data_IF_908668830772
#
_entry.id   IF_908668830772
#
_cell.length_a   1.000
_cell.length_b   1.000
_cell.length_c   1.000
_cell.angle_alpha   90.00
_cell.angle_beta   90.00
_cell.angle_gamma   90.00
#
_symmetry.space_group_name_H-M   'P 1'
#
loop_
_entity.id
_entity.type
_entity.pdbx_description
1 polymer ?
#
# COMPACT_ATOMS: atom_id res chain seq x y z
N UNK A 1 -4.66 -23.84 -4.76
CA UNK A 1 -6.70 -23.87 -4.75
C UNK A 1 -7.09 -24.83 -4.62
N UNK A 2 -7.50 -24.33 -3.34
CA UNK A 2 -8.39 -25.29 -2.50
C UNK A 2 -9.26 -26.18 -3.80
N UNK A 3 -8.84 -27.16 -3.74
CA UNK A 3 -10.57 -28.19 -4.58
C UNK A 3 -12.11 -27.66 -4.15
N UNK A 4 -12.24 -27.04 -3.25
CA UNK A 4 -12.89 -25.95 -3.24
C UNK A 4 -13.84 -25.30 -3.90
N UNK A 5 -13.20 -24.53 -5.21
CA UNK A 5 -13.89 -23.61 -5.96
C UNK A 5 -14.04 -24.06 -7.30
N UNK A 6 -13.65 -25.52 -7.52
CA UNK A 6 -13.25 -26.14 -8.99
C UNK A 6 -14.83 -26.32 -9.00
N UNK A 7 -16.04 -26.93 -8.25
CA UNK A 7 -17.09 -26.73 -9.07
C UNK A 7 -17.68 -25.68 -9.35
N UNK A 8 -17.82 -24.38 -8.69
CA UNK A 8 -18.14 -23.74 -9.41
C UNK A 8 -17.56 -23.04 -10.43
N UNK A 9 -16.09 -23.01 -10.63
CA UNK A 9 -15.78 -22.88 -11.96
C UNK A 9 -16.13 -23.87 -12.78
N UNK A 10 -16.30 -25.04 -13.07
CA UNK A 10 -17.31 -25.74 -14.11
C UNK A 10 -18.85 -25.56 -13.92
N UNK A 11 -19.22 -25.28 -13.21
CA UNK A 11 -20.45 -25.12 -12.94
C UNK A 11 -20.93 -23.61 -14.07
N UNK A 12 -19.94 -22.52 -14.00
CA UNK A 12 -20.33 -21.33 -14.37
C UNK A 12 -19.17 -21.04 -15.16
N UNK A 13 -18.70 -21.67 -15.62
CA UNK A 13 -17.06 -21.82 -16.54
C UNK A 13 -16.55 -20.29 -15.77
N UNK A 14 -15.96 -20.61 -15.01
CA UNK A 14 -15.25 -19.04 -14.44
C UNK A 14 -13.97 -19.03 -14.93
N UNK A 15 -13.34 -18.23 -14.84
CA UNK A 15 -11.97 -18.09 -15.26
C UNK A 15 -11.66 -18.36 -13.82
N UNK A 16 -9.89 -19.00 -13.66
CA UNK A 16 -9.63 -18.96 -12.35
C UNK A 16 -8.20 -18.24 -12.60
N UNK A 17 -7.78 -17.14 -11.87
CA UNK A 17 -6.87 -16.40 -11.99
C UNK A 17 -6.17 -16.97 -10.62
N UNK A 18 -4.51 -16.69 -10.86
CA UNK A 18 -3.72 -16.54 -9.60
C UNK A 18 -2.89 -15.20 -10.24
N UNK A 19 -2.30 -14.58 -9.26
CA UNK A 19 -1.45 -13.17 -9.47
C UNK A 19 -0.42 -12.82 -8.14
N UNK A 20 0.81 -12.61 -8.25
CA UNK A 20 1.20 -12.26 -7.47
C UNK A 20 1.40 -10.64 -7.46
N UNK A 21 0.92 -10.01 -6.31
CA UNK A 21 1.15 -8.90 -6.06
C UNK A 21 2.61 -8.31 -5.53
N UNK A 22 3.29 -7.78 -6.31
CA UNK A 22 4.60 -7.64 -6.27
C UNK A 22 5.22 -7.29 -4.55
N UNK A 23 5.59 -8.18 -4.03
CA UNK A 23 6.38 -8.14 -2.60
C UNK A 23 5.42 -9.01 -1.31
N UNK A 24 3.88 -8.41 -1.80
CA UNK A 24 2.88 -8.77 -0.65
C UNK A 24 1.93 -9.97 -0.49
N UNK A 25 2.15 -10.83 -1.36
CA UNK A 25 1.57 -12.60 -1.57
C UNK A 25 0.96 -12.47 -3.38
N UNK A 26 0.25 -13.20 -3.26
CA UNK A 26 -0.71 -13.66 -4.00
C UNK A 26 -2.18 -13.70 -3.79
N UNK A 27 -2.63 -13.13 -5.40
CA UNK A 27 -4.22 -13.09 -5.36
C UNK A 27 -4.58 -13.73 -5.82
N UNK A 28 -5.98 -14.93 -5.78
CA UNK A 28 -6.18 -16.02 -6.55
C UNK A 28 -7.70 -15.59 -5.99
N UNK A 29 -8.48 -16.07 -7.57
CA UNK A 29 -9.57 -15.24 -8.05
C UNK A 29 -10.20 -16.29 -8.51
N UNK A 30 -11.97 -16.46 -8.72
CA UNK A 30 -12.34 -16.85 -10.07
C UNK A 30 -13.52 -15.70 -10.24
N UNK A 31 -13.59 -15.69 -12.14
CA UNK A 31 -14.11 -14.57 -12.58
C UNK A 31 -14.93 -15.04 -13.83
N UNK A 32 -15.79 -14.52 -14.33
CA UNK A 32 -16.47 -14.77 -15.02
C UNK A 32 -18.06 -14.05 -15.01
N UNK A 33 -19.09 -14.44 -15.75
CA UNK A 33 -20.28 -14.13 -15.91
C UNK A 33 -21.34 -15.12 -15.29
N UNK A 34 -22.13 -14.76 -14.31
CA UNK A 34 -22.99 -15.32 -14.21
C UNK A 34 -24.03 -14.68 -14.14
N UNK A 35 -25.51 -15.74 -15.00
CA UNK A 35 -26.61 -15.12 -15.18
C UNK A 35 -26.58 -13.42 -15.80
N UNK A 36 -25.42 -13.00 -16.55
CA UNK A 36 -25.70 -12.01 -17.45
C UNK A 36 -25.05 -10.81 -16.33
N UNK A 37 -24.37 -11.17 -14.92
CA UNK A 37 -23.77 -10.54 -13.88
C UNK A 37 -22.04 -11.06 -14.24
N UNK A 38 -21.12 -9.79 -14.03
CA UNK A 38 -19.92 -10.15 -14.12
C UNK A 38 -19.52 -9.95 -12.52
N UNK A 39 -19.24 -11.47 -12.01
CA UNK A 39 -18.52 -11.96 -10.71
C UNK A 39 -17.34 -12.01 -10.81
N UNK A 40 -16.91 -11.23 -9.47
CA UNK A 40 -14.97 -12.29 -8.84
C UNK A 40 -15.43 -12.27 -8.12
N UNK A 41 -14.80 -13.53 -7.47
CA UNK A 41 -14.87 -13.99 -6.17
C UNK A 41 -13.07 -14.18 -6.16
N UNK A 42 -12.78 -13.58 -4.43
CA UNK A 42 -11.50 -13.47 -4.22
C UNK A 42 -11.76 -14.13 -2.63
N UNK A 43 -10.28 -15.15 -2.82
CA UNK A 43 -10.01 -15.38 -1.33
C UNK A 43 -8.74 -14.19 0.03
N UNK A 44 -9.74 -13.52 0.43
CA UNK A 44 -9.16 -13.38 1.75
C UNK A 44 -8.77 -13.15 3.25
N UNK A 45 -7.77 -13.63 3.48
CA UNK A 45 -7.61 -13.97 5.39
C UNK A 45 -8.65 -15.17 5.53
N UNK A 46 -8.67 -15.96 5.03
CA UNK A 46 -9.82 -17.44 5.48
C UNK A 46 -11.10 -16.80 5.22
N UNK A 47 -11.52 -15.66 4.31
CA UNK A 47 -13.36 -15.17 3.98
C UNK A 47 -13.04 -15.10 2.44
N UNK A 48 -14.24 -15.34 1.68
CA UNK A 48 -14.29 -14.99 0.66
C UNK A 48 -14.95 -13.51 0.16
N UNK A 49 -14.61 -13.14 -0.29
CA UNK A 49 -15.10 -11.65 -1.08
C UNK A 49 -15.12 -12.18 -2.65
N UNK A 50 -16.68 -11.77 -2.50
CA UNK A 50 -17.64 -11.77 -3.98
C UNK A 50 -17.65 -10.30 -4.52
N UNK A 51 -17.37 -9.74 -5.85
CA UNK A 51 -18.12 -8.59 -5.83
C UNK A 51 -19.27 -8.92 -7.70
N UNK A 52 -19.92 -8.63 -7.25
CA UNK A 52 -20.80 -8.72 -8.55
C UNK A 52 -21.21 -6.95 -8.99
N UNK A 53 -20.81 -6.80 -10.47
CA UNK A 53 -21.23 -5.82 -11.00
C UNK A 53 -22.23 -5.36 -11.42
N UNK A 54 -23.38 -4.15 -11.02
CA UNK A 54 -24.22 -3.61 -10.98
C UNK A 54 -24.43 -2.16 -11.63
N UNK A 55 -25.56 -2.56 -12.68
CA UNK A 55 -25.64 -0.57 -13.03
C UNK A 55 -25.92 0.75 -12.85
N UNK A 56 -26.99 0.30 -11.64
CA UNK A 56 -27.74 0.86 -10.74
C UNK A 56 -27.02 1.07 -9.68
N UNK A 57 -27.27 1.94 -8.64
CA UNK A 57 -27.03 2.24 -6.91
C UNK A 57 -28.25 1.69 -6.24
N UNK A 58 -28.12 1.04 -5.62
CA UNK A 58 -28.80 0.31 -4.94
C UNK A 58 -28.96 1.39 -3.71
N UNK A 59 -30.03 1.78 -2.90
CA UNK A 59 -30.43 2.38 -2.20
C UNK A 59 -30.41 1.34 -0.64
N UNK A 60 -30.17 2.43 0.35
CA UNK A 60 -30.27 1.45 1.80
C UNK A 60 -31.30 0.70 2.03
N UNK A 61 -32.22 1.03 1.81
CA UNK A 61 -33.29 -0.10 1.97
C UNK A 61 -33.39 -1.20 1.33
N UNK A 62 -33.08 -1.02 0.45
CA UNK A 62 -33.02 -2.33 -0.77
C UNK A 62 -31.65 -3.25 -0.30
N UNK A 63 -30.35 -2.46 -0.13
CA UNK A 63 -29.34 -3.50 0.30
C UNK A 63 -29.94 -3.99 1.93
N UNK A 64 -30.68 -3.44 2.70
CA UNK A 64 -30.82 -3.94 3.63
C UNK A 64 -31.39 -5.42 3.41
N UNK A 65 -33.09 -4.89 2.75
CA UNK A 65 -33.36 -6.24 2.54
C UNK A 65 -32.70 -7.43 1.95
N UNK A 66 -31.67 -6.82 0.58
CA UNK A 66 -30.83 -8.24 0.59
C UNK A 66 -29.75 -8.81 1.60
N UNK A 67 -28.92 -7.74 2.22
CA UNK A 67 -28.35 -8.23 3.65
C UNK A 67 -29.24 -9.25 4.86
N UNK A 68 -30.50 -8.70 4.68
CA UNK A 68 -31.20 -9.96 5.69
C UNK A 68 -31.82 -10.60 4.79
N UNK A 69 -31.68 -11.29 3.24
CA UNK A 69 -31.99 -12.17 2.81
C UNK A 69 -30.75 -12.97 2.98
N UNK A 70 -29.37 -12.62 2.54
CA UNK A 70 -28.26 -13.09 2.57
C UNK A 70 -28.28 -13.83 3.88
N UNK A 71 -28.54 -13.29 5.11
CA UNK A 71 -28.36 -13.32 6.81
C UNK A 71 -29.13 -14.93 7.17
N UNK A 72 -30.33 -14.72 5.92
CA UNK A 72 -31.18 -16.07 6.63
C UNK A 72 -31.19 -17.69 5.87
N UNK A 73 -30.26 -17.09 4.21
CA UNK A 73 -30.23 -18.24 3.14
C UNK A 73 -28.83 -18.82 3.47
N UNK A 74 -28.09 -17.97 3.63
CA UNK A 74 -26.83 -18.32 4.09
C UNK A 74 -25.88 -18.29 5.28
N UNK A 75 -25.89 -19.50 5.72
CA UNK A 75 -24.99 -19.23 7.36
C UNK A 75 -23.63 -18.78 7.78
N UNK A 76 -22.89 -18.79 6.65
CA UNK A 76 -21.57 -18.21 7.17
C UNK A 76 -21.56 -16.83 6.24
N UNK A 77 -22.48 -16.03 6.02
CA UNK A 77 -22.42 -14.51 5.49
C UNK A 77 -22.07 -13.90 6.36
N UNK A 78 -21.45 -12.71 6.12
CA UNK A 78 -20.89 -11.77 7.47
C UNK A 78 -21.69 -10.22 7.07
N UNK A 79 -21.25 -9.75 5.55
CA UNK A 79 -21.87 -8.21 5.45
C UNK A 79 -22.08 -8.52 4.21
N UNK A 80 -22.82 -7.50 3.27
CA UNK A 80 -23.37 -6.65 2.25
C UNK A 80 -22.62 -5.27 2.41
N UNK A 81 -22.22 -5.23 0.91
CA UNK A 81 -22.18 -3.20 0.92
C UNK A 81 -22.03 -3.05 -0.25
N UNK A 82 -22.33 -2.12 -0.56
CA UNK A 82 -22.71 -1.54 -2.57
C UNK A 82 -21.92 -0.36 -2.31
N UNK A 83 -20.94 -0.88 -3.15
CA UNK A 83 -19.77 0.34 -3.67
C UNK A 83 -19.34 0.40 -4.72
N UNK A 84 -19.86 2.39 -5.49
CA UNK A 84 -19.45 2.41 -6.87
C UNK A 84 -20.47 1.78 -7.70
N UNK A 85 -20.12 0.66 -8.41
CA UNK A 85 -20.48 0.11 -9.40
C UNK A 85 -20.78 -1.23 -9.33
N UNK A 86 -20.67 -2.06 -7.96
CA UNK A 86 -20.87 -3.11 -7.33
C UNK A 86 -21.15 -3.52 -6.19
N UNK A 87 -21.86 -4.87 -5.76
CA UNK A 87 -22.12 -5.08 -4.49
C UNK A 87 -20.56 -5.91 -3.99
N UNK A 88 -20.14 -6.07 -3.17
CA UNK A 88 -19.51 -7.00 -2.60
C UNK A 88 -20.16 -7.72 -1.24
N UNK A 89 -19.51 -8.71 -1.03
CA UNK A 89 -20.47 -9.66 -0.08
C UNK A 89 -19.18 -10.14 0.49
N UNK A 90 -19.49 -10.49 1.79
CA UNK A 90 -18.23 -11.12 2.53
C UNK A 90 -18.75 -12.38 2.96
N UNK A 91 -18.13 -13.51 2.86
CA UNK A 91 -18.41 -15.05 2.99
C UNK A 91 -17.33 -15.86 3.48
N UNK A 92 -17.43 -16.61 5.01
CA UNK A 92 -16.56 -17.39 5.34
C UNK A 92 -16.43 -18.59 4.41
N UNK A 93 -15.73 -19.40 4.46
CA UNK A 93 -14.85 -20.64 4.03
C UNK A 93 -15.89 -22.27 3.89
N UNK A 94 -16.54 -21.71 3.19
CA UNK A 94 -17.62 -22.79 2.47
C UNK A 94 -18.26 -22.48 0.77
N UNK A 95 -17.84 -23.51 0.56
CA UNK A 95 -18.02 -23.39 -1.06
C UNK A 95 -19.96 -23.59 -1.39
N UNK A 96 -20.46 -23.99 -0.51
CA UNK A 96 -22.03 -23.96 -0.77
C UNK A 96 -22.39 -22.85 -0.36
N UNK A 97 -21.97 -22.19 0.72
CA UNK A 97 -22.66 -20.28 1.17
C UNK A 97 -22.40 -19.24 0.02
N UNK A 98 -20.78 -20.03 -0.91
CA UNK A 98 -20.71 -18.36 -1.88
C UNK A 98 -21.28 -18.76 -2.80
N UNK A 99 -21.55 -19.93 -3.34
CA UNK A 99 -22.38 -20.34 -3.93
C UNK A 99 -24.02 -19.60 -3.85
N UNK A 100 -24.72 -20.11 -2.65
CA UNK A 100 -25.78 -19.35 -2.13
C UNK A 100 -25.87 -17.68 -2.14
N UNK A 101 -24.98 -17.39 -1.66
CA UNK A 101 -24.75 -16.22 -1.96
C UNK A 101 -24.59 -15.20 -2.75
N UNK A 102 -24.15 -15.57 -3.82
CA UNK A 102 -23.91 -15.27 -5.35
C UNK A 102 -25.20 -15.44 -6.20
N UNK A 103 -25.98 -16.51 -6.36
CA UNK A 103 -27.37 -17.12 -6.21
C UNK A 103 -28.10 -15.91 -5.79
N UNK A 104 -28.25 -15.94 -4.61
CA UNK A 104 -29.48 -14.69 -3.84
C UNK A 104 -29.39 -13.55 -4.39
N UNK A 105 -28.18 -13.06 -4.35
CA UNK A 105 -27.39 -11.90 -4.96
C UNK A 105 -27.97 -11.41 -6.56
N UNK A 106 -27.83 -12.21 -7.50
CA UNK A 106 -27.88 -12.63 -8.64
C UNK A 106 -29.82 -12.20 -8.53
N UNK A 107 -30.52 -13.11 -8.22
CA UNK A 107 -31.47 -13.13 -8.27
C UNK A 107 -32.17 -11.74 -7.76
N UNK A 108 -31.66 -11.28 -6.51
CA UNK A 108 -32.17 -10.17 -6.07
C UNK A 108 -32.26 -8.74 -7.32
N UNK A 109 -30.72 -9.06 -7.68
CA UNK A 109 -30.37 -8.01 -8.94
C UNK A 109 -31.67 -7.85 -10.08
N UNK A 110 -31.51 -9.60 -10.63
CA UNK A 110 -32.29 -9.58 -11.49
C UNK A 110 -34.01 -8.92 -11.67
N UNK A 111 -34.59 -9.39 -9.94
CA UNK A 111 -35.62 -8.64 -10.05
C UNK A 111 -36.30 -7.00 -9.48
N UNK A 112 -34.79 -6.41 -9.65
CA UNK A 112 -34.09 -4.75 -9.46
C UNK A 112 -33.64 -4.59 -10.85
N UNK A 113 -33.75 -5.29 -12.03
CA UNK A 113 -33.58 -5.27 -13.61
C UNK A 113 -32.20 -4.42 -13.62
N UNK A 114 -31.30 -4.64 -12.64
CA UNK A 114 -30.10 -4.39 -13.12
C UNK A 114 -29.32 -5.24 -13.80
N UNK A 115 -28.17 -4.46 -14.55
CA UNK A 115 -27.39 -5.15 -15.29
C UNK A 115 -26.01 -4.83 -15.35
N UNK A 116 -25.02 -5.64 -15.62
CA UNK A 116 -23.39 -4.99 -15.74
C UNK A 116 -23.38 -3.73 -16.52
N UNK A 117 -22.46 -3.41 -16.09
CA UNK A 117 -21.81 -1.93 -17.20
C UNK A 117 -20.79 -1.26 -16.48
N UNK A 118 -20.02 -0.71 -17.29
CA UNK A 118 -18.59 -0.18 -17.10
C UNK A 118 -18.63 0.37 -15.58
N UNK A 119 -17.33 0.47 -15.23
CA UNK A 119 -17.76 1.34 -13.84
C UNK A 119 -17.15 2.33 -13.97
N UNK A 120 -16.77 2.91 -15.03
CA UNK A 120 -16.35 4.10 -15.43
C UNK A 120 -17.31 4.75 -16.24
N UNK A 121 -17.56 4.83 -17.66
CA UNK A 121 -18.28 5.06 -18.43
C UNK A 121 -19.58 4.86 -17.75
N UNK A 122 -20.10 3.92 -17.62
CA UNK A 122 -21.37 3.33 -17.44
C UNK A 122 -21.99 2.90 -18.44
N UNK A 123 -21.35 2.46 -19.86
CA UNK A 123 -21.73 1.98 -20.63
C UNK A 123 -22.28 0.10 -20.38
N UNK A 124 -23.28 -0.49 -21.30
CA UNK A 124 -23.15 -1.44 -21.17
C UNK A 124 -22.44 -2.32 -22.53
N UNK A 125 -21.70 -2.85 -22.31
CA UNK A 125 -20.54 -3.34 -23.28
C UNK A 125 -20.22 -4.89 -23.10
N UNK A 126 -20.50 -5.24 -24.20
CA UNK A 126 -20.25 -6.97 -24.26
C UNK A 126 -19.09 -7.46 -23.60
N UNK A 127 -18.06 -6.88 -23.60
CA UNK A 127 -16.45 -6.96 -23.31
C UNK A 127 -16.07 -6.49 -21.64
N UNK A 128 -16.98 -6.12 -20.68
CA UNK A 128 -16.45 -5.99 -19.53
C UNK A 128 -15.43 -6.99 -18.97
N UNK A 129 -15.18 -6.58 -18.25
CA UNK A 129 -13.43 -7.40 -17.47
C UNK A 129 -12.89 -7.14 -16.36
N UNK A 130 -12.97 -7.73 -15.19
CA UNK A 130 -12.47 -7.98 -13.64
C UNK A 130 -10.73 -7.07 -14.17
N UNK A 131 -10.66 -5.94 -14.00
CA UNK A 131 -9.36 -5.12 -13.75
C UNK A 131 -8.84 -4.44 -12.89
N UNK A 132 -7.72 -4.87 -12.44
CA UNK A 132 -7.08 -4.28 -11.03
C UNK A 132 -6.13 -3.06 -11.37
N UNK A 133 -6.27 -2.16 -10.74
CA UNK A 133 -5.48 -1.12 -11.14
C UNK A 133 -4.68 -0.78 -9.46
N UNK A 134 -3.40 -1.18 -10.26
CA UNK A 134 -2.43 -1.06 -8.99
C UNK A 134 -1.41 0.35 -9.42
N UNK A 135 -1.73 1.62 -8.52
CA UNK A 135 -0.60 2.98 -8.30
C UNK A 135 -0.04 2.38 -6.63
N UNK A 136 1.15 3.52 -6.93
CA UNK A 136 1.61 3.05 -5.64
C UNK A 136 1.35 3.25 -4.15
N UNK A 137 -0.05 3.80 -4.15
CA UNK A 137 -0.54 3.53 -3.05
C UNK A 137 -1.98 3.16 -2.71
N UNK A 138 -2.25 2.83 -4.05
CA UNK A 138 -3.93 2.13 -4.47
C UNK A 138 -4.07 0.84 -5.00
N UNK A 139 -4.98 -0.04 -4.94
CA UNK A 139 -4.75 -1.06 -5.41
C UNK A 139 -5.96 -1.55 -5.19
N UNK A 140 -7.08 -1.71 -6.56
CA UNK A 140 -8.65 -1.86 -6.40
C UNK A 140 -8.90 -2.27 -7.51
N UNK A 141 -9.59 -3.17 -7.67
CA UNK A 141 -10.52 -3.85 -8.59
C UNK A 141 -11.37 -3.67 -9.33
N UNK A 142 -11.84 -3.13 -10.37
CA UNK A 142 -13.03 -2.55 -10.99
C UNK A 142 -13.38 -2.96 -12.39
N UNK A 143 -14.81 -3.80 -12.60
CA UNK A 143 -14.98 -4.15 -13.88
C UNK A 143 -15.36 -3.12 -15.07
N UNK A 144 -14.04 -3.19 -15.70
CA UNK A 144 -14.02 -2.19 -16.68
C UNK A 144 -14.27 -2.78 -18.10
N UNK A 145 -14.47 -1.45 -19.64
CA UNK A 145 -15.02 -1.85 -20.63
C UNK A 145 -13.32 -1.67 -21.14
N UNK A 146 -12.95 -2.50 -22.09
CA UNK A 146 -11.70 -2.10 -23.19
C UNK A 146 -11.56 -0.83 -23.15
N UNK A 147 -12.14 -0.20 -23.83
CA UNK A 147 -11.68 1.36 -23.44
C UNK A 147 -11.69 2.29 -22.94
N UNK A 148 -12.22 2.02 -21.42
CA UNK A 148 -12.05 2.73 -20.42
C UNK A 148 -10.48 1.82 -19.79
N UNK A 149 -10.24 0.46 -20.16
CA UNK A 149 -8.69 0.04 -19.93
C UNK A 149 -7.62 0.91 -20.79
N UNK A 150 -8.21 0.91 -22.17
CA UNK A 150 -6.86 2.10 -22.81
C UNK A 150 -6.58 3.45 -22.43
N UNK A 151 -7.76 4.21 -22.11
CA UNK A 151 -8.06 5.39 -21.73
C UNK A 151 -6.97 5.43 -20.31
N UNK A 152 -7.29 4.30 -19.60
CA UNK A 152 -6.46 4.74 -18.16
C UNK A 152 -4.69 4.23 -18.24
N UNK A 153 -4.39 3.51 -19.47
CA UNK A 153 -3.50 2.79 -19.81
C UNK A 153 -2.50 4.68 -19.88
N UNK A 154 -3.37 5.03 -21.14
CA UNK A 154 -2.72 6.19 -21.55
C UNK A 154 -2.10 7.10 -21.11
N UNK A 155 -3.33 7.61 -19.32
CA UNK A 155 -3.08 8.40 -19.20
C UNK A 155 -2.17 8.10 -18.40
N UNK A 156 -2.02 6.91 -17.55
CA UNK A 156 -0.48 6.49 -16.61
C UNK A 156 0.32 6.24 -17.42
N UNK A 157 0.52 5.78 -18.80
CA UNK A 157 1.79 6.03 -19.45
C UNK A 157 2.26 7.77 -19.72
N UNK A 158 1.42 8.93 -19.96
CA UNK A 158 1.41 10.05 -19.71
C UNK A 158 2.43 10.36 -18.53
N UNK A 159 1.71 10.38 -17.32
CA UNK A 159 1.96 10.57 -16.07
C UNK A 159 3.35 9.66 -15.21
N UNK A 160 3.77 8.69 -15.97
CA UNK A 160 5.05 8.22 -16.08
C UNK A 160 5.89 8.81 -16.85
N UNK A 161 5.68 9.14 -17.55
CA UNK A 161 6.73 9.67 -18.74
C UNK A 161 7.27 11.19 -18.05
N UNK A 162 5.61 11.79 -17.62
CA UNK A 162 6.09 13.31 -16.81
C UNK A 162 6.54 13.10 -15.67
N UNK A 163 6.62 12.07 -14.87
CA UNK A 163 7.45 11.28 -13.64
C UNK A 163 8.72 11.30 -13.59
N UNK A 164 9.27 10.89 -14.99
CA UNK A 164 10.73 10.12 -15.53
C UNK A 164 11.09 11.45 -16.13
N UNK A 165 10.26 12.69 -16.25
CA UNK A 165 10.99 13.98 -16.77
C UNK A 165 11.85 15.02 -15.51
N UNK A 166 11.40 14.05 -14.64
CA UNK A 166 11.85 15.00 -13.43
C UNK A 166 13.05 15.24 -12.99
N UNK A 167 14.15 15.73 -12.56
CA UNK A 167 15.56 15.48 -12.82
C UNK A 167 15.49 15.79 -11.34
N UNK A 168 16.51 14.91 -10.39
CA UNK A 168 17.14 14.93 -9.01
C UNK A 168 17.48 15.87 -8.90
N UNK A 169 17.52 16.76 -7.69
CA UNK A 169 18.24 17.91 -7.30
C UNK A 169 19.55 17.21 -6.24
N UNK A 170 20.45 17.13 -6.34
CA UNK A 170 21.19 16.08 -5.30
C UNK A 170 21.59 17.12 -4.52
N UNK A 171 22.00 18.39 -5.04
CA UNK A 171 22.09 19.90 -3.51
C UNK A 171 21.32 19.67 -2.94
N UNK A 172 20.13 20.17 -3.36
CA UNK A 172 18.54 20.63 -2.49
C UNK A 172 17.95 19.11 -1.43
N UNK A 173 18.37 17.62 -1.99
CA UNK A 173 17.81 16.54 -1.62
C UNK A 173 19.02 16.57 -0.07
N UNK A 174 20.28 16.48 -0.70
CA UNK A 174 21.08 16.23 0.67
C UNK A 174 20.87 17.40 1.63
N UNK A 175 20.54 18.86 1.84
CA UNK A 175 20.42 19.80 2.67
C UNK A 175 19.02 19.45 3.61
N UNK A 176 18.17 19.24 2.83
CA UNK A 176 16.78 18.70 3.27
C UNK A 176 16.88 17.50 3.71
N UNK A 177 17.93 15.93 3.24
CA UNK A 177 18.38 15.17 4.11
C UNK A 177 18.71 15.33 5.55
N UNK A 178 19.92 16.30 5.83
CA UNK A 178 20.47 16.24 6.69
C UNK A 178 19.50 17.48 7.53
N UNK A 179 19.07 18.59 7.06
CA UNK A 179 17.73 19.17 7.80
C UNK A 179 16.76 18.18 8.56
N UNK A 180 16.53 17.19 7.69
CA UNK A 180 15.75 16.34 8.22
C UNK A 180 15.69 15.11 9.46
N UNK A 181 16.76 14.74 9.13
CA UNK A 181 17.73 13.91 9.97
C UNK A 181 17.99 14.75 11.49
N UNK A 182 18.89 16.03 11.23
CA UNK A 182 18.68 16.98 12.48
C UNK A 182 17.45 16.96 13.32
N UNK A 183 16.68 17.61 12.68
CA UNK A 183 15.53 17.74 13.26
C UNK A 183 14.38 16.73 14.06
N UNK A 184 15.05 15.22 13.01
CA UNK A 184 13.97 13.70 14.28
C UNK A 184 15.36 13.61 15.31
N UNK A 185 16.44 14.10 14.99
CA UNK A 185 17.57 14.00 15.95
C UNK A 185 16.70 14.33 17.31
N UNK A 186 16.29 15.26 17.46
CA UNK A 186 15.68 15.79 18.45
C UNK A 186 14.87 14.65 19.61
N UNK A 187 14.48 14.19 18.75
CA UNK A 187 13.71 12.88 19.43
C UNK A 187 15.26 12.06 19.80
N UNK A 188 15.76 12.02 19.78
CA UNK A 188 17.07 10.73 20.25
C UNK A 188 17.37 11.77 21.67
N UNK A 189 17.77 12.58 21.14
CA UNK A 189 17.78 13.40 22.79
C UNK A 189 16.93 13.49 23.69
N UNK A 190 15.60 13.41 23.46
CA UNK A 190 14.64 13.34 24.53
C UNK A 190 14.26 12.17 25.32
N UNK A 191 14.34 10.93 24.72
CA UNK A 191 14.35 9.80 24.93
C UNK A 191 15.69 9.47 25.24
N UNK A 192 16.44 9.63 24.70
CA UNK A 192 17.71 9.39 25.41
C UNK A 192 17.76 9.52 27.48
N UNK A 193 17.45 10.57 27.35
CA UNK A 193 17.56 11.50 29.11
C UNK A 193 16.82 10.29 29.45
N UNK A 194 15.47 9.60 29.32
CA UNK A 194 14.82 8.87 30.04
C UNK A 194 15.44 7.04 30.02
N UNK A 195 16.70 6.65 29.43
CA UNK A 195 17.21 5.97 29.39
C UNK A 195 17.34 4.96 27.74
N UNK A 196 17.45 3.54 28.22
CA UNK A 196 18.15 2.75 27.11
C UNK A 196 17.18 2.92 25.66
N UNK A 197 15.85 3.56 25.41
CA UNK A 197 14.38 3.24 24.43
C UNK A 197 15.07 4.15 23.38
N UNK A 198 15.99 5.28 23.77
CA UNK A 198 17.17 6.05 22.40
C UNK A 198 16.76 5.07 20.76
N UNK A 199 17.57 3.87 20.89
CA UNK A 199 17.88 3.19 19.93
C UNK A 199 16.69 2.87 19.09
N UNK A 200 14.98 2.96 19.39
CA UNK A 200 13.78 3.15 18.44
C UNK A 200 13.97 4.54 17.56
N UNK A 201 14.44 5.69 18.45
CA UNK A 201 14.21 6.83 17.61
C UNK A 201 15.13 6.64 15.91
N UNK A 202 15.97 5.77 16.01
CA UNK A 202 17.13 5.64 14.72
C UNK A 202 16.02 5.77 13.52
N UNK A 203 14.40 5.13 13.56
CA UNK A 203 14.03 4.98 13.17
C UNK A 203 13.32 6.38 12.39
N UNK A 204 13.02 7.18 13.73
CA UNK A 204 12.35 8.77 13.16
C UNK A 204 13.63 9.33 12.47
N UNK A 205 15.29 9.00 12.91
CA UNK A 205 15.94 9.78 12.16
C UNK A 205 16.26 9.51 10.44
N UNK A 206 16.36 8.12 10.77
CA UNK A 206 16.32 7.69 9.24
C UNK A 206 14.71 8.01 8.48
N UNK A 207 13.91 8.36 8.80
CA UNK A 207 12.76 8.38 8.23
C UNK A 207 12.89 10.53 7.79
N UNK A 208 13.16 11.10 9.45
CA UNK A 208 13.55 12.35 8.74
C UNK A 208 14.64 12.64 7.46
N UNK A 209 15.56 12.06 7.33
CA UNK A 209 16.66 11.69 6.19
C UNK A 209 16.27 11.94 4.86
N UNK A 210 15.11 10.73 4.72
CA UNK A 210 14.54 10.30 3.92
C UNK A 210 13.53 10.94 3.47
N UNK A 211 12.74 11.63 3.92
CA UNK A 211 11.59 12.81 3.86
C UNK A 211 11.92 14.09 3.44
N UNK A 212 12.62 14.25 4.28
CA UNK A 212 13.53 15.30 4.03
C UNK A 212 14.47 15.68 2.29
N UNK A 213 15.04 14.50 2.20
CA UNK A 213 15.65 14.20 0.71
C UNK A 213 14.26 14.47 -0.29
N UNK A 214 13.19 13.52 -0.29
CA UNK A 214 12.23 13.05 -0.95
C UNK A 214 11.61 14.70 -1.69
N UNK A 215 11.30 15.45 -0.41
CA UNK A 215 10.54 16.87 -0.52
C UNK A 215 11.52 17.57 -1.30
N UNK A 216 12.61 18.07 -1.15
CA UNK A 216 13.05 19.07 -1.92
C UNK A 216 14.55 18.40 -3.21
N UNK A 217 14.89 17.14 -3.02
CA UNK A 217 15.64 16.06 -3.94
C UNK A 217 14.70 16.03 -5.22
N UNK A 218 13.08 14.96 -5.04
CA UNK A 218 12.41 14.87 -5.88
C UNK A 218 12.44 14.03 -6.64
N UNK A 219 13.65 13.51 -6.85
CA UNK A 219 13.87 12.08 -7.27
C UNK A 219 14.96 11.13 -6.39
N UNK A 220 14.96 10.03 -6.01
CA UNK A 220 15.75 9.38 -5.39
C UNK A 220 16.27 8.26 -6.41
N UNK A 221 18.36 8.44 -6.48
CA UNK A 221 19.02 7.50 -6.89
C UNK A 221 19.71 6.66 -6.09
N UNK A 222 20.96 6.22 -6.67
CA UNK A 222 21.93 5.80 -5.89
C UNK A 222 22.73 6.57 -5.29
N UNK A 223 23.08 7.70 -5.85
CA UNK A 223 23.66 9.08 -5.04
C UNK A 223 23.13 9.69 -4.02
N UNK A 224 21.40 9.54 -4.25
CA UNK A 224 20.58 10.31 -3.23
C UNK A 224 20.96 9.00 -2.06
N UNK A 225 20.41 7.69 -2.33
CA UNK A 225 20.67 6.87 -1.37
C UNK A 225 21.55 7.42 -0.01
N UNK A 226 22.76 6.96 -0.71
CA UNK A 226 24.41 7.33 -0.07
C UNK A 226 24.04 8.66 0.74
N UNK A 227 23.61 9.87 0.34
CA UNK A 227 23.49 11.26 0.89
C UNK A 227 22.52 10.79 1.50
N UNK A 228 21.29 10.18 1.83
CA UNK A 228 20.52 9.73 2.65
C UNK A 228 21.45 9.46 3.96
N UNK A 229 21.94 8.16 3.66
CA UNK A 229 22.67 6.79 4.57
C UNK A 229 23.91 8.47 5.65
N UNK A 230 24.66 9.17 4.95
CA UNK A 230 25.24 10.20 5.37
C UNK A 230 24.46 11.30 6.53
N UNK A 231 23.77 11.74 5.90
CA UNK A 231 22.76 12.40 6.63
C UNK A 231 22.12 11.57 8.01
N UNK A 232 21.89 10.49 7.94
CA UNK A 232 21.56 9.84 9.21
C UNK A 232 22.29 9.57 10.09
N UNK A 233 23.71 9.20 9.91
CA UNK A 233 25.04 9.05 10.54
C UNK A 233 25.17 10.08 11.34
N UNK A 234 25.39 10.83 10.36
CA UNK A 234 25.42 12.89 11.13
C UNK A 234 24.69 13.10 11.99
N UNK A 235 23.18 12.96 11.65
CA UNK A 235 21.95 13.32 12.69
C UNK A 235 22.18 12.23 14.05
N UNK A 236 22.76 11.03 13.86
CA UNK A 236 22.75 10.27 14.94
C UNK A 236 23.81 10.69 15.71
N UNK A 237 25.03 10.95 15.40
CA UNK A 237 26.10 11.38 15.94
C UNK A 237 26.19 12.77 16.29
N UNK A 238 25.15 13.20 15.90
CA UNK A 238 25.05 14.79 16.30
C UNK A 238 24.43 14.77 17.71
N UNK A 239 23.15 13.89 17.36
CA UNK A 239 22.04 14.17 18.87
C UNK A 239 22.41 12.93 19.43
N UNK A 240 23.66 12.44 19.70
CA UNK A 240 24.13 12.02 20.45
C UNK A 240 25.17 12.43 21.13
N UNK A 241 26.15 13.19 20.89
CA UNK A 241 27.39 13.94 21.58
C UNK A 241 26.27 15.26 21.93
N UNK A 242 24.95 15.72 21.28
CA UNK A 242 24.14 16.65 22.24
C UNK A 242 23.72 15.80 23.48
N UNK A 243 23.01 14.96 23.52
CA UNK A 243 22.81 14.27 24.49
C UNK A 243 23.94 14.09 25.55
N UNK A 244 25.10 13.66 25.12
CA UNK A 244 25.94 13.82 26.34
C UNK A 244 26.49 15.27 26.86
N UNK A 245 26.60 16.12 26.40
CA UNK A 245 26.47 17.60 26.68
C UNK A 245 25.68 17.70 27.82
N UNK A 246 24.54 17.60 27.40
CA UNK A 246 22.91 17.58 28.46
C UNK A 246 23.71 17.13 29.85
N UNK A 247 23.99 15.53 29.77
CA UNK A 247 24.12 14.65 30.59
C UNK A 247 25.44 15.05 31.68
N UNK A 248 26.37 15.66 30.75
CA UNK A 248 27.67 15.49 31.50
C UNK A 248 27.55 17.36 32.04
N UNK A 249 27.10 18.14 31.86
CA UNK A 249 26.64 19.69 32.21
C UNK A 249 28.00 19.62 31.23
N UNK A 250 28.60 20.14 30.48
CA UNK A 250 29.88 20.42 29.58
C UNK A 250 29.12 20.94 28.66
N UNK A 251 29.95 22.30 27.84
CA UNK A 251 29.71 23.04 26.71
C UNK A 251 29.52 22.20 25.56
N UNK A 252 28.42 22.45 24.84
CA UNK A 252 28.83 21.80 23.55
C UNK A 252 30.10 21.91 22.47
N UNK A 253 30.75 23.40 22.83
CA UNK A 253 31.91 23.28 22.03
C UNK A 253 33.33 22.85 23.03
N UNK A 254 32.97 22.69 23.97
CA UNK A 254 34.00 21.57 24.67
C UNK A 254 33.95 20.29 24.86
N UNK A 255 32.73 19.86 24.18
CA UNK A 255 32.72 18.27 23.81
C UNK A 255 32.87 17.85 22.64
N UNK A 256 32.71 18.83 21.67
CA UNK A 256 33.22 18.69 20.39
C UNK A 256 35.06 19.06 19.92
N UNK A 257 35.64 19.80 20.44
CA UNK A 257 37.19 19.83 20.35
C UNK A 257 37.77 18.74 21.54
N UNK A 258 37.10 18.62 22.47
CA UNK A 258 37.87 16.69 23.13
C UNK A 258 37.79 15.87 22.25
N UNK A 259 38.90 15.73 21.19
CA UNK A 259 39.02 14.51 20.42
C UNK A 259 39.45 13.23 20.92
N UNK A 260 39.73 13.03 22.05
CA UNK A 260 39.89 11.70 23.06
C UNK A 260 38.07 11.52 23.38
N UNK A 261 37.85 12.24 24.04
CA UNK A 261 36.29 12.04 24.09
C UNK A 261 35.29 11.89 23.11
N UNK A 262 35.20 12.63 22.36
CA UNK A 262 34.59 12.32 20.38
C UNK A 262 35.47 10.93 20.45
N UNK A 263 36.20 10.34 20.17
CA UNK A 263 36.18 9.36 19.45
C UNK A 263 35.87 8.13 20.62
N UNK A 264 35.95 8.18 22.20
CA UNK A 264 35.07 7.06 23.30
C UNK A 264 33.64 7.31 22.77
N UNK A 265 33.15 8.35 22.64
CA UNK A 265 31.68 8.13 22.67
C UNK A 265 31.43 7.43 21.42
N UNK A 266 31.90 7.05 19.98
CA UNK A 266 31.64 7.00 18.86
C UNK A 266 32.11 5.71 18.54
N UNK A 267 32.83 5.11 19.00
CA UNK A 267 33.39 3.58 19.30
C UNK A 267 32.21 2.67 20.10
N UNK A 268 31.46 3.39 20.63
CA UNK A 268 30.84 2.41 21.87
C UNK A 268 29.76 1.55 21.12
N UNK A 269 29.49 0.06 21.47
CA UNK A 269 28.68 -0.85 20.91
C UNK A 269 27.33 -0.45 20.55
N UNK A 270 26.76 1.00 21.78
CA UNK A 270 25.53 0.55 20.86
C UNK A 270 25.48 2.44 19.85
N UNK A 271 26.81 3.15 19.85
CA UNK A 271 26.55 4.06 18.55
C UNK A 271 27.08 2.97 17.60
N UNK A 272 27.99 2.05 17.39
CA UNK A 272 27.70 0.98 15.72
C UNK A 272 26.83 0.32 15.83
N UNK A 273 25.83 -0.18 16.49
CA UNK A 273 24.49 -0.48 16.45
C UNK A 273 23.51 0.51 16.09
N UNK A 274 23.63 1.66 16.58
CA UNK A 274 22.60 2.54 16.18
C UNK A 274 22.86 2.87 14.62
N UNK A 275 24.66 3.14 14.03
CA UNK A 275 24.94 3.70 12.78
C UNK A 275 24.10 2.47 12.12
N UNK A 276 24.70 0.95 11.86
CA UNK A 276 24.45 0.18 11.43
C UNK A 276 22.86 0.08 11.26
N UNK A 277 21.83 0.12 11.92
CA UNK A 277 20.04 -0.44 12.01
C UNK A 277 20.10 1.24 11.08
N UNK A 278 20.55 2.51 11.60
CA UNK A 278 20.27 3.91 10.83
C UNK A 278 20.37 3.88 9.24
N UNK A 279 21.05 3.13 9.24
CA UNK A 279 21.84 3.00 7.47
C UNK A 279 21.02 1.67 6.99
N UNK A 280 20.47 0.85 7.72
CA UNK A 280 19.91 -0.22 7.06
C UNK A 280 18.11 -0.08 7.28
N UNK A 281 17.66 0.88 7.92
CA UNK A 281 16.85 1.27 7.84
C UNK A 281 16.15 2.58 6.47
N UNK A 282 17.88 3.79 6.32
CA UNK A 282 18.03 4.78 5.49
C UNK A 282 17.34 3.97 4.01
N UNK A 283 18.29 3.28 3.88
CA UNK A 283 18.23 1.94 2.50
C UNK A 283 16.72 1.27 1.88
N UNK A 284 16.60 1.11 3.10
CA UNK A 284 15.05 0.17 3.09
C UNK A 284 13.80 1.72 2.58
N UNK A 285 13.87 2.77 3.93
CA UNK A 285 13.16 3.65 3.07
C UNK A 285 13.42 4.49 1.94
N UNK A 286 14.20 4.60 1.98
CA UNK A 286 14.77 5.55 0.55
C UNK A 286 14.52 4.61 -1.00
N UNK A 287 14.51 3.40 -0.71
CA UNK A 287 14.08 2.38 -1.90
C UNK A 287 12.50 2.92 -2.07
N UNK A 288 11.58 2.24 -0.78
CA UNK A 288 10.35 2.34 -0.93
C UNK A 288 10.39 3.98 -1.30
N UNK A 289 10.37 4.92 -0.58
CA UNK A 289 10.12 6.12 -1.81
C UNK A 289 10.65 6.27 -2.97
N UNK A 290 12.21 5.33 -3.50
CA UNK A 290 11.92 5.79 -5.19
C UNK A 290 10.95 5.06 -5.66
N UNK A 291 10.74 4.34 -5.28
CA UNK A 291 9.66 3.22 -5.92
C UNK A 291 7.77 3.83 -6.01
N UNK A 292 7.72 5.02 -4.84
CA UNK A 292 6.59 5.56 -4.68
C UNK A 292 6.57 6.67 -5.67
N UNK A 293 7.79 7.44 -5.87
CA UNK A 293 7.97 8.63 -6.52
C UNK A 293 8.61 8.56 -7.49
N UNK A 294 8.89 6.96 -8.54
CA UNK A 294 8.82 6.57 -10.05
C UNK A 294 7.46 6.32 -10.33
N UNK A 295 6.10 5.85 -9.27
CA UNK A 295 4.97 5.67 -9.32
C UNK A 295 5.18 4.08 -10.36
N UNK A 296 4.48 3.24 -9.30
CA UNK A 296 3.92 2.01 -9.74
C UNK A 296 2.98 1.67 -10.64
N UNK A 297 2.41 1.67 -11.78
CA UNK A 297 1.52 1.76 -12.82
C UNK A 297 1.37 0.48 -13.21
N UNK A 298 0.06 -0.59 -12.94
CA UNK A 298 0.20 -1.59 -13.09
C UNK A 298 -1.16 -2.48 -13.70
N UNK A 299 -1.33 -2.14 -14.84
CA UNK A 299 -3.45 -2.65 -15.05
C UNK A 299 -3.43 -4.09 -14.89
N UNK A 300 -4.02 -4.70 -14.65
CA UNK A 300 -4.24 -6.42 -14.47
C UNK A 300 -5.44 -6.82 -15.01
N UNK A 301 -5.48 -7.44 -16.36
CA UNK A 301 -6.57 -7.80 -17.15
C UNK A 301 -6.93 -9.09 -16.69
N UNK A 302 -8.06 -8.99 -16.18
CA UNK A 302 -8.14 -10.97 -15.99
C UNK A 302 -9.53 -11.13 -16.58
#
# INVERSE_FOLDING_TARGET
>A
MDIMLEDLNKEYNLRYVKEKLGGVGSVEALEGYMNGFYVSIQEFSKKYRIKINVDKEIDQERLTKLFNRLKTDVYDFKEAKFEKSYIELTVKNSERDIKQAVETAINFLTKEESKSKCAFCGKNESKISYTTLLKSDYSEGFHLCENCVKEIENEWEKEKEEKQKVQMNFVKGFLGSLIGALIMGISWIIVGMFGKLAIFTIILISAGAVGGFTVLGKKINLLGIAAICVSTVIGIWFSHLMLFSIKSKMGIFEVFSDRILVNRLLITGDMITAVVLGIGMSIFGARMASKELEGVYEIKRF
#
